data_IF_820943328683
#
_entry.id   IF_820943328683
#
_cell.length_a   1.000
_cell.length_b   1.000
_cell.length_c   1.000
_cell.angle_alpha   90.00
_cell.angle_beta   90.00
_cell.angle_gamma   90.00
#
_symmetry.space_group_name_H-M   'P 1'
#
loop_
_entity.id
_entity.type
_entity.pdbx_description
1 polymer ?
#
# COMPACT_ATOMS: atom_id res chain seq x y z
N UNK A 1 94.66 39.00 22.16
CA UNK A 1 94.32 40.08 21.02
C UNK A 1 94.03 39.07 19.48
N UNK A 2 93.08 39.04 19.46
CA UNK A 2 93.17 38.75 17.73
C UNK A 2 93.84 38.41 16.63
N UNK A 3 93.61 37.72 15.91
CA UNK A 3 93.20 37.29 14.68
C UNK A 3 93.08 36.05 14.01
N UNK A 4 92.26 35.43 13.06
CA UNK A 4 91.85 34.31 12.29
C UNK A 4 90.95 34.12 12.83
N UNK A 5 89.70 33.46 11.67
CA UNK A 5 89.97 33.34 10.02
C UNK A 5 88.54 33.23 9.95
N UNK A 6 88.26 33.95 8.48
CA UNK A 6 87.04 33.82 7.66
C UNK A 6 87.32 32.66 6.95
N UNK A 7 85.85 31.54 6.77
CA UNK A 7 85.46 30.18 6.35
C UNK A 7 84.22 30.69 5.74
N UNK A 8 84.18 31.02 4.62
CA UNK A 8 83.14 30.34 3.32
C UNK A 8 82.72 29.62 3.30
N UNK A 9 81.65 28.92 2.63
CA UNK A 9 81.01 27.45 2.32
C UNK A 9 80.09 26.64 2.59
N UNK A 10 79.52 26.72 2.04
CA UNK A 10 78.53 25.40 2.01
C UNK A 10 76.87 25.68 2.67
N UNK A 11 76.19 26.61 2.84
CA UNK A 11 74.48 26.97 2.38
C UNK A 11 74.21 24.83 1.91
N UNK A 12 74.19 24.03 2.18
CA UNK A 12 73.48 23.23 1.35
C UNK A 12 72.21 23.57 0.92
N UNK A 13 72.21 23.73 -0.65
CA UNK A 13 70.34 23.68 -1.01
C UNK A 13 70.26 22.55 -0.91
N UNK A 14 68.90 22.77 -0.24
CA UNK A 14 67.82 21.80 -0.31
C UNK A 14 67.54 21.66 -1.40
N UNK A 15 67.36 20.17 -1.93
CA UNK A 15 66.85 19.95 -3.04
C UNK A 15 65.22 20.77 -3.12
N UNK A 16 64.75 21.85 -4.07
CA UNK A 16 63.50 22.41 -3.82
C UNK A 16 62.18 21.29 -3.93
N UNK A 17 61.40 20.57 -3.54
CA UNK A 17 60.47 19.66 -3.68
C UNK A 17 59.71 20.36 -4.79
N UNK A 18 59.36 19.88 -6.09
CA UNK A 18 58.92 20.02 -6.65
C UNK A 18 57.04 20.09 -5.97
N UNK A 19 55.76 21.25 -6.12
CA UNK A 19 55.00 20.96 -5.73
C UNK A 19 53.95 20.43 -7.00
N UNK A 20 54.53 18.87 -6.92
CA UNK A 20 52.79 18.24 -7.55
C UNK A 20 51.86 18.86 -7.55
N UNK A 21 51.63 19.55 -8.62
CA UNK A 21 50.02 19.75 -8.86
C UNK A 21 48.88 18.83 -8.75
N UNK A 22 48.34 17.69 -7.58
CA UNK A 22 47.87 16.68 -7.43
C UNK A 22 46.51 17.39 -8.01
N UNK A 23 46.07 16.85 -9.52
CA UNK A 23 45.20 17.11 -9.76
C UNK A 23 44.28 16.78 -8.63
N UNK A 24 43.27 17.97 -8.03
CA UNK A 24 42.02 17.69 -7.11
C UNK A 24 41.16 17.00 -7.26
N UNK A 25 40.61 15.61 -6.93
CA UNK A 25 39.83 14.74 -7.29
C UNK A 25 38.58 15.28 -7.33
N UNK A 26 37.80 15.17 -8.61
CA UNK A 26 36.86 16.04 -8.60
C UNK A 26 35.77 15.49 -7.62
N UNK A 27 34.42 16.41 -7.03
CA UNK A 27 33.74 15.46 -6.47
C UNK A 27 32.45 15.03 -7.11
N UNK A 28 32.22 13.76 -6.70
CA UNK A 28 31.30 12.79 -7.30
C UNK A 28 29.80 13.48 -7.28
N UNK A 29 29.22 13.69 -8.15
CA UNK A 29 27.93 14.09 -7.86
C UNK A 29 26.84 12.91 -7.49
N UNK A 30 26.50 13.17 -5.99
CA UNK A 30 25.43 12.55 -5.09
C UNK A 30 24.39 12.84 -5.38
N UNK A 31 23.61 14.24 -6.45
CA UNK A 31 22.17 14.16 -6.04
C UNK A 31 21.52 13.23 -6.96
N UNK A 32 21.96 12.41 -7.74
CA UNK A 32 21.03 11.57 -8.30
C UNK A 32 20.85 10.38 -6.92
N UNK A 33 21.71 9.39 -6.70
CA UNK A 33 22.20 8.67 -5.70
C UNK A 33 20.77 9.42 -4.39
N UNK A 34 21.15 10.27 -3.91
CA UNK A 34 20.18 11.03 -3.28
C UNK A 34 18.64 11.12 -3.58
N UNK A 35 18.75 11.20 -4.82
CA UNK A 35 16.96 10.94 -5.42
C UNK A 35 16.69 9.58 -5.58
N UNK A 36 17.21 8.96 -5.89
CA UNK A 36 17.44 7.46 -5.81
C UNK A 36 16.76 6.69 -4.73
N UNK A 37 17.58 7.23 -3.53
CA UNK A 37 17.51 6.93 -1.89
C UNK A 37 15.55 7.59 -1.30
N UNK A 38 15.09 8.28 -1.82
CA UNK A 38 14.75 9.39 -1.24
C UNK A 38 13.34 8.47 -1.89
N UNK A 39 13.34 8.10 -3.18
CA UNK A 39 12.84 7.46 -4.05
C UNK A 39 12.15 6.25 -3.67
N UNK A 40 13.67 5.20 -3.18
CA UNK A 40 13.13 4.26 -2.60
C UNK A 40 12.29 4.04 -1.88
N UNK A 41 12.37 5.02 -0.60
CA UNK A 41 12.00 5.36 0.61
C UNK A 41 10.04 5.42 0.22
N UNK A 42 10.07 6.34 -0.50
CA UNK A 42 8.48 6.68 -0.85
C UNK A 42 7.94 5.62 -1.39
N UNK A 43 8.80 4.44 -2.20
CA UNK A 43 8.08 3.60 -3.26
C UNK A 43 7.67 2.52 -2.05
N UNK A 44 8.66 2.65 -0.99
CA UNK A 44 8.07 1.59 0.31
C UNK A 44 7.07 2.20 0.87
N UNK A 45 6.42 3.40 1.06
CA UNK A 45 5.35 3.44 1.59
C UNK A 45 4.41 3.58 0.86
N UNK A 46 4.58 3.59 -0.57
CA UNK A 46 3.23 3.33 -1.68
C UNK A 46 3.24 2.13 -1.84
N UNK A 47 3.71 0.84 -1.79
CA UNK A 47 3.86 -0.30 -1.09
C UNK A 47 2.85 -0.80 -0.09
N UNK A 48 2.99 -0.19 1.09
CA UNK A 48 2.83 -0.15 2.70
C UNK A 48 1.00 0.26 2.29
N UNK A 49 0.87 1.29 1.93
CA UNK A 49 -0.44 1.92 1.38
C UNK A 49 -1.41 0.97 0.76
N UNK A 50 -0.47 0.24 -0.62
CA UNK A 50 -1.60 -0.47 -1.37
C UNK A 50 -1.61 -1.97 -0.76
N UNK A 51 -0.95 -2.37 0.54
CA UNK A 51 -0.99 -3.71 1.13
C UNK A 51 -1.61 -3.34 2.38
N UNK A 52 -2.46 -2.18 2.74
CA UNK A 52 -3.30 -2.06 3.53
C UNK A 52 -4.41 -1.64 2.80
N UNK A 53 -4.76 -0.80 1.78
CA UNK A 53 -6.05 -0.72 0.94
C UNK A 53 -6.42 -2.06 0.16
N UNK A 54 -5.30 -3.37 0.18
CA UNK A 54 -5.67 -4.74 0.20
C UNK A 54 -6.24 -5.03 1.11
N UNK A 55 -5.64 -5.26 2.08
CA UNK A 55 -6.58 -5.58 3.13
C UNK A 55 -7.55 -5.21 4.33
N UNK A 56 -8.04 -4.17 3.66
CA UNK A 56 -9.37 -3.52 3.82
C UNK A 56 -10.00 -3.73 2.79
N UNK A 57 -10.08 -3.82 1.53
CA UNK A 57 -10.77 -4.37 -0.02
C UNK A 57 -11.18 -5.95 0.75
N UNK A 58 -10.23 -6.22 1.35
CA UNK A 58 -10.71 -8.29 1.65
C UNK A 58 -11.11 -8.37 2.41
N UNK A 59 -10.93 -7.45 3.58
CA UNK A 59 -12.29 -7.40 5.34
C UNK A 59 -13.60 -6.98 4.49
N UNK A 60 -13.65 -5.60 3.69
CA UNK A 60 -14.92 -5.72 2.83
C UNK A 60 -15.64 -6.72 2.34
N UNK A 61 -14.65 -7.37 1.74
CA UNK A 61 -15.60 -9.02 0.78
C UNK A 61 -15.94 -9.62 2.12
N UNK A 62 -15.39 -9.87 3.10
CA UNK A 62 -15.39 -11.02 4.03
C UNK A 62 -16.60 -10.05 5.10
N UNK A 63 -16.89 -9.19 4.83
CA UNK A 63 -18.40 -8.66 5.52
C UNK A 63 -19.16 -8.38 4.92
N UNK A 64 -19.29 -8.31 3.74
CA UNK A 64 -20.10 -8.37 2.68
C UNK A 64 -21.04 -10.07 2.75
N UNK A 65 -19.50 -11.10 2.42
CA UNK A 65 -20.17 -12.00 2.45
C UNK A 65 -20.83 -12.75 3.67
N UNK A 66 -20.62 -12.37 4.95
CA UNK A 66 -21.21 -12.52 6.11
C UNK A 66 -22.29 -11.85 5.92
N UNK A 67 -22.60 -10.42 5.80
CA UNK A 67 -23.94 -9.86 5.96
C UNK A 67 -25.02 -10.48 4.83
N UNK A 68 -24.40 -10.75 3.29
CA UNK A 68 -25.40 -11.47 2.51
C UNK A 68 -25.78 -13.16 3.19
N UNK A 69 -24.89 -14.36 4.08
CA UNK A 69 -25.10 -15.46 4.63
C UNK A 69 -26.25 -15.26 5.53
N UNK A 70 -26.34 -13.78 6.10
CA UNK A 70 -26.91 -13.78 7.64
C UNK A 70 -28.72 -13.55 6.57
N UNK A 71 -28.81 -12.38 5.73
CA UNK A 71 -29.82 -12.60 5.08
C UNK A 71 -30.26 -13.36 4.23
N UNK A 72 -29.81 -14.34 3.81
CA UNK A 72 -30.26 -15.83 3.07
C UNK A 72 -30.84 -16.40 4.34
N UNK A 73 -30.03 -16.37 5.31
CA UNK A 73 -30.62 -17.60 6.60
C UNK A 73 -32.17 -16.91 7.19
N UNK A 74 -31.90 -15.92 7.09
CA UNK A 74 -33.15 -15.20 7.31
C UNK A 74 -34.33 -15.36 6.93
N UNK A 75 -34.08 -15.00 5.40
CA UNK A 75 -35.11 -15.51 4.36
C UNK A 75 -35.82 -16.90 4.55
N UNK A 76 -34.39 -17.38 4.31
CA UNK A 76 -34.95 -19.46 4.98
C UNK A 76 -35.78 -19.53 5.77
N UNK A 77 -35.26 -18.89 7.07
CA UNK A 77 -35.96 -19.16 8.24
C UNK A 77 -37.65 -18.34 7.97
N UNK A 78 -38.03 -17.66 7.77
CA UNK A 78 -38.74 -16.58 7.59
C UNK A 78 -39.98 -17.14 6.72
N UNK A 79 -39.40 -17.93 5.61
CA UNK A 79 -40.03 -18.46 4.95
C UNK A 79 -40.63 -20.40 5.35
N UNK A 80 -39.75 -20.67 5.89
CA UNK A 80 -39.92 -22.32 7.04
C UNK A 80 -40.80 -21.50 8.28
N UNK A 81 -40.74 -20.52 8.46
CA UNK A 81 -41.72 -20.41 9.72
C UNK A 81 -43.34 -20.28 9.08
N UNK A 82 -43.11 -19.33 8.38
CA UNK A 82 -44.66 -19.09 7.74
C UNK A 82 -44.82 -20.34 7.00
N UNK A 83 -44.20 -21.89 6.40
CA UNK A 83 -44.92 -22.66 5.24
C UNK A 83 -45.23 -23.68 6.50
N UNK A 84 -44.71 -23.86 7.98
CA UNK A 84 -44.80 -24.60 9.12
C UNK A 84 -46.44 -23.88 9.73
N UNK A 85 -47.00 -22.60 9.81
CA UNK A 85 -47.45 -22.22 10.46
C UNK A 85 -48.91 -22.56 9.58
N UNK A 86 -48.91 -21.97 8.24
CA UNK A 86 -50.07 -22.09 7.24
C UNK A 86 -50.13 -24.00 7.47
N UNK A 87 -49.27 -24.95 7.30
CA UNK A 87 -49.48 -26.39 7.53
C UNK A 87 -50.30 -26.98 8.77
N UNK A 88 -49.61 -26.44 9.81
CA UNK A 88 -50.11 -26.54 11.38
C UNK A 88 -52.01 -25.75 11.37
N UNK A 89 -51.75 -24.32 10.83
CA UNK A 89 -53.36 -23.96 10.58
C UNK A 89 -54.36 -25.01 9.66
N UNK A 90 -54.12 -25.25 8.56
CA UNK A 90 -54.85 -26.40 7.74
C UNK A 90 -54.66 -27.28 8.29
N UNK A 91 -53.74 -28.07 9.14
CA UNK A 91 -53.90 -29.76 9.99
C UNK A 91 -54.94 -29.27 10.97
N UNK A 92 -55.54 -28.14 11.20
CA UNK A 92 -56.84 -27.77 12.55
C UNK A 92 -55.42 -27.90 13.63
N UNK A 93 -54.34 -27.73 13.94
CA UNK A 93 -53.40 -27.98 15.10
C UNK A 93 -53.02 -26.33 15.63
N UNK A 94 -53.22 -25.35 15.05
CA UNK A 94 -53.49 -24.17 15.61
C UNK A 94 -54.49 -23.66 15.24
N UNK A 95 -55.15 -22.43 16.63
CA UNK A 95 -56.42 -22.02 16.71
C UNK A 95 -55.75 -20.87 15.93
N UNK A 96 -57.17 -20.00 15.08
CA UNK A 96 -56.94 -18.90 14.27
C UNK A 96 -56.53 -17.31 14.68
N UNK A 97 -56.74 -17.79 16.29
CA UNK A 97 -55.91 -16.53 17.38
C UNK A 97 -54.56 -17.38 17.13
N UNK A 98 -53.95 -18.12 17.17
CA UNK A 98 -52.47 -18.30 16.88
C UNK A 98 -51.82 -18.12 15.64
N UNK A 99 -52.60 -18.54 14.96
CA UNK A 99 -52.11 -18.23 13.31
C UNK A 99 -52.25 -16.94 12.82
N UNK A 100 -52.89 -15.78 13.65
CA UNK A 100 -53.22 -14.67 13.42
C UNK A 100 -52.01 -14.11 13.86
N UNK A 101 -51.09 -14.38 14.69
CA UNK A 101 -50.13 -14.05 15.52
C UNK A 101 -48.87 -14.78 15.08
N UNK A 102 -48.90 -16.18 14.21
CA UNK A 102 -47.82 -16.13 13.23
C UNK A 102 -48.00 -15.54 12.52
N UNK A 103 -49.07 -15.35 11.83
CA UNK A 103 -48.84 -13.92 10.29
C UNK A 103 -48.40 -12.83 10.47
N UNK A 104 -48.41 -11.83 11.66
CA UNK A 104 -48.06 -10.79 12.60
C UNK A 104 -46.54 -11.19 12.60
N UNK A 105 -45.66 -12.40 12.80
CA UNK A 105 -44.51 -12.44 13.14
C UNK A 105 -43.88 -12.72 12.10
N UNK A 106 -44.22 -13.14 10.58
CA UNK A 106 -44.06 -14.26 9.72
C UNK A 106 -43.98 -12.23 9.13
N UNK A 107 -44.58 -11.01 9.33
CA UNK A 107 -44.59 -9.23 8.73
C UNK A 107 -43.21 -8.78 9.25
N UNK A 108 -43.04 -9.39 10.90
CA UNK A 108 -42.20 -8.31 11.47
C UNK A 108 -40.71 -8.91 10.76
N UNK A 109 -40.79 -10.43 10.63
CA UNK A 109 -39.61 -11.43 10.08
C UNK A 109 -39.22 -10.79 9.04
N UNK A 110 -40.19 -10.35 7.73
CA UNK A 110 -39.90 -9.74 6.29
C UNK A 110 -39.56 -8.18 6.71
N UNK A 111 -40.51 -7.60 7.52
CA UNK A 111 -39.31 -6.23 7.55
C UNK A 111 -37.98 -6.37 8.28
N UNK A 112 -37.50 -7.54 8.71
CA UNK A 112 -36.06 -7.13 9.51
C UNK A 112 -35.48 -7.92 8.34
N UNK A 113 -35.66 -8.81 7.56
CA UNK A 113 -35.04 -9.33 6.16
C UNK A 113 -34.93 -8.28 5.24
N UNK A 114 -35.70 -7.05 4.85
CA UNK A 114 -35.72 -6.06 4.04
C UNK A 114 -34.41 -4.97 4.99
N UNK A 115 -34.40 -5.00 6.21
CA UNK A 115 -33.33 -4.08 6.69
C UNK A 115 -31.95 -4.83 6.45
N UNK A 116 -32.15 -6.07 6.85
CA UNK A 116 -30.87 -7.57 6.57
C UNK A 116 -30.03 -6.95 5.18
N UNK A 117 -31.22 -6.75 4.43
CA UNK A 117 -30.76 -6.38 2.83
C UNK A 117 -30.49 -4.95 2.62
N UNK A 118 -30.78 -3.82 3.13
CA UNK A 118 -30.15 -2.48 2.98
C UNK A 118 -28.60 -2.98 3.52
N UNK A 119 -28.33 -3.23 4.38
CA UNK A 119 -27.20 -3.55 4.96
C UNK A 119 -26.37 -4.02 4.39
N UNK A 120 -26.84 -5.24 2.99
CA UNK A 120 -26.08 -5.71 2.30
C UNK A 120 -25.66 -4.71 1.09
N UNK A 121 -26.36 -4.33 0.68
CA UNK A 121 -26.42 -2.88 -0.24
C UNK A 121 -25.20 -1.87 0.54
N UNK A 122 -25.36 -1.19 1.54
CA UNK A 122 -23.86 -0.90 1.81
C UNK A 122 -22.96 -1.25 2.49
N UNK A 123 -22.43 -2.74 2.33
CA UNK A 123 -21.25 -3.71 1.85
C UNK A 123 -20.95 -3.56 0.58
N UNK A 124 -21.97 -3.89 -0.47
CA UNK A 124 -21.38 -3.69 -1.87
C UNK A 124 -21.10 -2.27 -2.00
N UNK A 125 -21.34 -0.70 -1.86
CA UNK A 125 -20.89 0.01 -2.17
C UNK A 125 -19.20 0.22 -1.26
N UNK A 126 -19.45 -0.13 -0.21
CA UNK A 126 -18.05 -0.10 0.91
C UNK A 126 -16.81 -1.16 -0.26
N UNK A 127 -17.58 -2.03 -0.11
CA UNK A 127 -16.66 -2.80 -1.18
C UNK A 127 -16.10 -2.41 -2.79
N UNK A 128 -17.04 -1.62 -3.21
CA UNK A 128 -16.67 -0.62 -4.47
C UNK A 128 -15.89 0.03 -4.20
N UNK A 129 -15.54 1.38 -3.37
CA UNK A 129 -14.83 2.14 -2.60
C UNK A 129 -13.67 1.64 -2.17
N UNK A 130 -13.32 0.70 -1.54
CA UNK A 130 -12.33 -0.38 -1.30
C UNK A 130 -11.56 -1.21 -2.15
N UNK A 131 -12.15 -1.77 -3.41
CA UNK A 131 -11.88 -2.00 -4.60
C UNK A 131 -11.18 -0.72 -5.21
N UNK A 132 -11.63 0.26 -5.35
CA UNK A 132 -11.58 1.83 -6.03
C UNK A 132 -9.72 2.10 -5.54
N UNK A 133 -9.88 2.60 -4.13
CA UNK A 133 -8.54 2.70 -3.63
C UNK A 133 -7.36 1.53 -3.93
N UNK A 134 -8.28 0.22 -3.86
CA UNK A 134 -7.10 -0.32 -3.92
C UNK A 134 -6.13 -0.64 -5.32
N UNK A 135 -7.05 -0.72 -6.30
CA UNK A 135 -6.56 0.25 -7.64
C UNK A 135 -5.89 0.93 -7.73
N UNK A 136 -6.16 2.24 -7.82
CA UNK A 136 -5.58 3.54 -7.57
C UNK A 136 -4.11 3.53 -6.60
N UNK A 137 -4.14 2.94 -5.44
CA UNK A 137 -2.87 2.74 -4.82
C UNK A 137 -1.84 2.04 -5.71
N UNK A 138 -2.31 0.34 -6.52
CA UNK A 138 -2.06 -0.60 -6.99
C UNK A 138 -1.23 0.48 -8.29
N UNK A 139 -1.97 1.24 -9.19
CA UNK A 139 -1.70 2.40 -10.05
C UNK A 139 -0.54 3.35 -9.42
N UNK A 140 -0.11 4.00 -8.68
CA UNK A 140 0.52 4.83 -8.25
C UNK A 140 1.70 4.09 -8.33
N UNK A 141 1.89 2.45 -7.59
CA UNK A 141 3.18 1.78 -7.17
C UNK A 141 3.50 1.10 -8.70
N UNK A 142 2.84 0.99 -9.73
CA UNK A 142 3.71 0.88 -10.62
C UNK A 142 3.89 2.00 -11.28
N UNK A 143 3.27 3.05 -11.46
CA UNK A 143 3.97 4.15 -11.95
C UNK A 143 5.48 4.73 -11.13
N UNK A 144 5.01 4.64 -9.76
CA UNK A 144 6.53 4.94 -8.99
C UNK A 144 7.45 3.85 -9.55
N UNK A 145 7.27 2.72 -9.61
CA UNK A 145 8.17 1.53 -10.10
C UNK A 145 8.51 1.89 -11.43
N UNK A 146 8.35 2.22 -12.55
CA UNK A 146 8.33 2.45 -13.99
C UNK A 146 9.63 3.64 -13.76
N UNK A 147 9.06 4.97 -12.69
CA UNK A 147 10.25 5.93 -12.62
C UNK A 147 11.72 5.37 -12.20
N UNK A 148 10.94 4.75 -11.07
CA UNK A 148 12.72 4.07 -10.28
C UNK A 148 13.52 3.62 -11.10
N UNK A 149 13.07 2.55 -12.06
CA UNK A 149 13.55 2.13 -12.87
C UNK A 149 14.33 2.87 -14.36
N UNK A 150 13.45 3.84 -14.84
CA UNK A 150 14.02 4.95 -15.81
C UNK A 150 15.18 5.57 -15.22
N UNK A 151 15.49 6.15 -13.49
CA UNK A 151 16.17 6.66 -12.71
C UNK A 151 17.92 5.65 -12.97
N UNK A 152 17.43 4.73 -12.41
CA UNK A 152 18.39 3.53 -12.05
C UNK A 152 19.11 3.12 -13.42
N UNK A 153 18.49 2.92 -14.65
CA UNK A 153 18.95 3.32 -15.88
C UNK A 153 19.81 4.66 -16.11
N UNK A 154 19.39 5.67 -15.97
CA UNK A 154 20.14 6.59 -16.49
C UNK A 154 21.44 6.51 -15.00
N UNK A 155 21.50 6.11 -13.98
CA UNK A 155 22.29 6.30 -13.27
C UNK A 155 23.28 5.42 -14.04
N UNK A 156 23.15 4.12 -14.27
CA UNK A 156 23.66 2.96 -14.91
C UNK A 156 24.80 3.41 -15.97
N UNK A 157 23.86 4.42 -17.02
CA UNK A 157 24.69 5.13 -18.04
C UNK A 157 25.59 6.12 -17.87
N UNK A 158 25.17 6.91 -16.80
CA UNK A 158 26.34 8.01 -16.41
C UNK A 158 27.35 7.24 -15.62
N UNK A 159 27.62 6.41 -14.98
CA UNK A 159 28.68 6.02 -14.37
C UNK A 159 29.37 4.86 -15.40
N UNK A 160 28.87 4.36 -16.37
CA UNK A 160 29.63 3.95 -17.60
C UNK A 160 30.27 4.67 -18.57
N UNK A 161 29.66 5.98 -18.59
CA UNK A 161 30.42 7.10 -19.60
C UNK A 161 31.37 7.78 -18.87
N UNK A 162 31.32 7.61 -17.42
CA UNK A 162 32.27 8.10 -16.84
C UNK A 162 33.62 7.72 -16.28
N UNK A 163 33.35 6.55 -16.49
CA UNK A 163 34.26 4.96 -16.76
C UNK A 163 35.03 5.14 -18.08
N UNK A 164 34.50 5.27 -18.78
CA UNK A 164 34.93 5.35 -20.46
C UNK A 164 35.75 6.69 -20.56
N UNK A 165 35.37 8.04 -19.96
CA UNK A 165 36.41 9.66 -20.18
C UNK A 165 37.42 9.49 -19.07
N UNK A 166 37.09 8.40 -18.04
CA UNK A 166 38.49 7.99 -17.24
C UNK A 166 39.70 7.11 -17.74
N UNK A 167 39.34 6.25 -18.59
CA UNK A 167 40.14 5.57 -19.86
C UNK A 167 40.49 6.18 -20.52
#
# INVERSE_FOLDING_TARGET
MTIGQQSAGGMGRRPRREVIDVPERKREDRRLDQLLHVRKQRLGRLERERNEARQAWRASRNQLQQARQLWRDMLARTQEQWLQSRREFMQMTLTTGQFNRAKALYKRMQAESAQLYLRCQEWVERCRQARAAFFEARRKVLEANRQQEKLSVLRDQMRAQEQIMEQ
#
